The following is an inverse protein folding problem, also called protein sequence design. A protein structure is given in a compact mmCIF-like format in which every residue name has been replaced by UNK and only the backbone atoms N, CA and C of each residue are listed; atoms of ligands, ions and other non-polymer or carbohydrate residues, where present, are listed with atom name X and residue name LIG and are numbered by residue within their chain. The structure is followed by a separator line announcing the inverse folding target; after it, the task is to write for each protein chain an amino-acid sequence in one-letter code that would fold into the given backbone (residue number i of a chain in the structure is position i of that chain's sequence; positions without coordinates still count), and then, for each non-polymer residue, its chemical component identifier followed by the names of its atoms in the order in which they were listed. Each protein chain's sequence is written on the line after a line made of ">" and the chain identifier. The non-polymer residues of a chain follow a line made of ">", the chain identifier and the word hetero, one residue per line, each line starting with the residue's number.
data_IF_191166295881
#
_entry.id   IF_191166295881
#
_cell.length_a   1.000
_cell.length_b   1.000
_cell.length_c   1.000
_cell.angle_alpha   90.00
_cell.angle_beta   90.00
_cell.angle_gamma   90.00
#
_symmetry.space_group_name_H-M   'P 1'
#
loop_
_entity.id
_entity.type
_entity.pdbx_description
1 polymer ?
#
# COMPACT_ATOMS: atom_id res chain seq x y z
N UNK A 1 1.88 -15.95 -16.07
CA UNK A 1 0.86 -15.23 -15.66
C UNK A 1 0.49 -16.39 -14.76
N UNK A 2 0.42 -16.44 -12.95
CA UNK A 2 -0.39 -17.47 -12.42
C UNK A 2 -1.90 -17.94 -12.78
N UNK A 3 -2.23 -18.64 -13.59
CA UNK A 3 -3.67 -18.68 -13.53
C UNK A 3 -4.67 -19.26 -12.27
N UNK A 4 -3.92 -18.92 -11.23
CA UNK A 4 -5.13 -19.01 -10.23
C UNK A 4 -5.96 -18.54 -9.64
N UNK A 5 -7.52 -18.33 -9.61
CA UNK A 5 -8.64 -17.19 -9.65
C UNK A 5 -8.11 -16.75 -8.49
N UNK A 6 -8.76 -15.10 -8.39
CA UNK A 6 -8.57 -14.49 -7.45
C UNK A 6 -9.63 -14.59 -6.41
N UNK A 7 -10.44 -15.73 -6.32
CA UNK A 7 -11.75 -15.95 -5.34
C UNK A 7 -11.97 -17.27 -5.82
N UNK A 8 -12.31 -18.03 -4.97
CA UNK A 8 -13.06 -19.29 -4.82
C UNK A 8 -14.21 -19.90 -4.07
N UNK A 9 -15.47 -19.90 -4.99
CA UNK A 9 -16.48 -20.39 -4.19
C UNK A 9 -16.58 -21.48 -3.35
N UNK A 10 -17.46 -21.40 -2.38
CA UNK A 10 -17.20 -22.13 -1.21
C UNK A 10 -18.64 -22.35 -0.34
N UNK A 11 -19.36 -23.82 -0.29
CA UNK A 11 -20.42 -23.92 0.05
C UNK A 11 -20.42 -23.22 1.97
N UNK A 12 -20.92 -23.05 2.26
CA UNK A 12 -21.14 -22.83 3.63
C UNK A 12 -22.30 -22.47 4.29
N UNK A 13 -22.34 -22.05 5.97
CA UNK A 13 -23.87 -21.85 6.52
C UNK A 13 -23.52 -20.43 6.93
N UNK A 14 -24.85 -19.79 6.25
CA UNK A 14 -25.01 -18.35 7.27
C UNK A 14 -26.00 -18.46 8.18
N UNK A 15 -25.73 -17.92 9.23
CA UNK A 15 -27.00 -17.23 10.26
C UNK A 15 -27.05 -16.06 10.04
N UNK A 16 -28.50 -16.10 10.00
CA UNK A 16 -29.47 -14.29 10.34
C UNK A 16 -30.32 -14.65 10.31
N UNK A 17 -30.85 -13.71 11.16
CA UNK A 17 -32.55 -13.57 11.96
C UNK A 17 -32.92 -14.64 12.00
N UNK A 18 -32.02 -15.60 13.25
CA UNK A 18 -32.31 -16.28 13.90
C UNK A 18 -31.97 -17.70 13.39
N UNK A 19 -31.57 -18.26 12.23
CA UNK A 19 -31.68 -19.27 11.34
C UNK A 19 -29.91 -19.95 10.56
N UNK A 20 -29.91 -20.75 10.47
CA UNK A 20 -28.78 -21.52 9.39
C UNK A 20 -29.59 -21.33 8.10
N UNK A 21 -28.81 -21.06 7.00
CA UNK A 21 -28.97 -21.41 5.23
C UNK A 21 -28.18 -21.52 5.06
N UNK A 22 -28.16 -22.78 4.13
CA UNK A 22 -26.93 -23.07 3.14
C UNK A 22 -26.93 -22.17 1.83
N UNK A 23 -25.61 -21.60 2.20
CA UNK A 23 -25.41 -20.58 0.73
C UNK A 23 -24.24 -21.07 0.06
N UNK A 24 -23.76 -20.09 -1.37
CA UNK A 24 -22.23 -19.96 -1.55
C UNK A 24 -21.52 -19.21 -1.09
N UNK A 25 -20.43 -18.46 -1.06
CA UNK A 25 -19.72 -17.41 -0.54
C UNK A 25 -18.47 -17.59 -1.33
N UNK A 26 -17.60 -16.20 -1.15
CA UNK A 26 -16.51 -16.30 -1.75
C UNK A 26 -15.18 -15.87 -0.87
N UNK A 27 -14.03 -16.91 -1.65
CA UNK A 27 -13.04 -16.89 -0.56
C UNK A 27 -11.83 -16.70 -0.93
N UNK A 28 -10.86 -15.23 -0.66
CA UNK A 28 -9.74 -15.02 -1.79
C UNK A 28 -9.08 -16.14 -1.34
N UNK A 29 -8.30 -15.85 -2.73
CA UNK A 29 -6.96 -17.24 -2.91
C UNK A 29 -5.86 -16.58 -2.43
N UNK A 30 -5.14 -17.11 -1.75
CA UNK A 30 -4.01 -16.94 -1.01
C UNK A 30 -2.24 -17.58 -1.52
N UNK A 31 -1.57 -17.08 -2.00
CA UNK A 31 -0.55 -17.34 -2.85
C UNK A 31 0.97 -17.36 -2.15
N UNK A 32 1.93 -18.08 -1.72
CA UNK A 32 3.21 -18.18 -0.97
C UNK A 32 4.44 -17.95 -2.21
N UNK A 33 4.57 -16.67 -2.23
CA UNK A 33 5.64 -16.05 -2.94
C UNK A 33 6.81 -16.29 -2.20
N UNK A 34 7.89 -16.52 -2.37
CA UNK A 34 9.14 -16.52 -1.78
C UNK A 34 10.14 -15.58 -2.86
N UNK A 35 11.11 -15.09 -2.37
CA UNK A 35 12.48 -14.42 -2.84
C UNK A 35 13.68 -14.54 -1.91
N UNK A 36 14.93 -14.43 -2.97
CA UNK A 36 15.70 -14.28 -2.09
C UNK A 36 16.91 -13.30 -2.91
N UNK A 37 17.53 -12.06 -1.95
CA UNK A 37 18.12 -11.78 -2.06
C UNK A 37 19.60 -11.35 -2.18
N UNK A 38 20.05 -11.25 -3.07
CA UNK A 38 22.15 -11.79 -2.81
C UNK A 38 21.77 -10.82 -1.80
N UNK A 39 23.08 -11.49 -1.13
CA UNK A 39 23.88 -11.26 0.21
C UNK A 39 22.92 -10.29 1.40
N UNK A 40 21.98 -10.60 1.34
CA UNK A 40 20.71 -10.01 1.95
C UNK A 40 19.90 -11.53 2.77
N UNK A 41 19.24 -12.55 1.98
CA UNK A 41 18.77 -13.36 2.63
C UNK A 41 17.25 -13.79 2.17
N UNK A 42 16.86 -14.76 2.28
CA UNK A 42 15.35 -15.24 1.89
C UNK A 42 14.35 -14.89 2.49
N UNK A 43 12.84 -14.66 2.33
CA UNK A 43 11.98 -14.24 2.83
C UNK A 43 10.91 -14.90 1.66
N UNK A 44 9.50 -14.66 2.89
CA UNK A 44 8.49 -15.75 2.13
C UNK A 44 7.51 -14.91 2.40
N UNK A 45 6.39 -14.55 1.70
CA UNK A 45 4.99 -13.91 1.70
C UNK A 45 4.06 -14.61 1.19
N UNK A 46 2.37 -14.13 2.29
CA UNK A 46 1.58 -14.66 1.40
C UNK A 46 0.85 -13.60 1.18
N UNK A 47 0.30 -13.70 0.01
CA UNK A 47 -0.46 -12.26 -0.89
C UNK A 47 -1.68 -12.73 -1.95
N UNK A 48 -2.19 -11.90 -2.36
CA UNK A 48 -3.06 -11.93 -3.32
C UNK A 48 -2.09 -12.78 -4.72
N UNK A 49 -2.73 -12.99 -5.71
CA UNK A 49 -2.37 -13.82 -7.28
C UNK A 49 -2.29 -12.42 -8.32
N UNK A 50 -1.71 -11.73 -7.54
CA UNK A 50 -1.44 -10.86 -8.69
C UNK A 50 0.01 -10.12 -8.53
N UNK A 51 0.22 -9.86 -9.48
CA UNK A 51 1.68 -9.62 -10.07
C UNK A 51 3.04 -10.00 -8.88
N UNK A 52 3.46 -11.18 -8.63
CA UNK A 52 4.51 -11.26 -7.60
C UNK A 52 5.43 -10.82 -8.03
N UNK A 53 6.04 -10.33 -9.11
CA UNK A 53 7.39 -9.86 -9.14
C UNK A 53 7.35 -8.51 -8.57
N UNK A 54 6.06 -7.59 -8.82
CA UNK A 54 5.69 -6.21 -8.07
C UNK A 54 5.87 -6.43 -6.73
N UNK A 55 5.36 -7.64 -6.20
CA UNK A 55 5.32 -7.68 -4.77
C UNK A 55 6.62 -8.11 -4.17
N UNK A 56 7.41 -8.66 -4.90
CA UNK A 56 8.90 -8.97 -4.58
C UNK A 56 9.85 -8.07 -4.33
N UNK A 57 9.69 -7.03 -5.48
CA UNK A 57 10.36 -5.70 -5.87
C UNK A 57 10.13 -4.71 -5.07
N UNK A 58 8.65 -4.67 -4.47
CA UNK A 58 8.80 -3.52 -3.12
C UNK A 58 8.99 -4.24 -2.43
N UNK A 59 8.41 -5.51 -1.44
CA UNK A 59 8.90 -6.26 -0.18
C UNK A 59 10.92 -5.83 0.06
N UNK A 60 11.55 -6.32 -0.73
CA UNK A 60 12.72 -6.15 -0.87
C UNK A 60 13.05 -4.82 -0.97
N UNK A 61 12.91 -3.73 -1.22
CA UNK A 61 12.98 -2.50 -0.95
C UNK A 61 12.89 -1.44 0.06
N UNK A 62 11.77 -2.37 0.54
CA UNK A 62 11.28 -1.67 1.84
C UNK A 62 11.57 -2.19 3.10
N UNK A 63 11.35 -3.63 3.03
CA UNK A 63 11.84 -4.14 4.01
C UNK A 63 13.29 -4.65 4.33
N UNK A 64 13.89 -5.32 3.42
CA UNK A 64 15.24 -6.20 2.77
C UNK A 64 16.31 -5.43 3.18
N UNK A 65 16.19 -4.10 1.99
CA UNK A 65 17.55 -3.75 1.66
C UNK A 65 18.13 -1.87 2.39
N UNK A 66 18.67 -1.53 2.59
CA UNK A 66 19.31 -0.27 2.97
C UNK A 66 18.88 0.63 2.14
N UNK A 67 18.95 2.36 2.63
CA UNK A 67 18.47 3.16 1.84
C UNK A 67 19.83 3.35 0.74
N UNK A 68 19.70 3.83 -0.49
CA UNK A 68 20.41 4.45 -1.40
C UNK A 68 20.45 3.00 -2.22
N UNK A 69 19.82 2.04 -2.23
CA UNK A 69 19.69 0.67 -3.25
C UNK A 69 18.62 0.37 -3.34
N UNK A 70 18.18 -0.57 -4.83
CA UNK A 70 17.45 -1.15 -5.00
C UNK A 70 17.71 -2.53 -5.39
N UNK A 71 15.99 -3.06 -5.51
CA UNK A 71 16.37 -4.59 -5.92
C UNK A 71 16.19 -5.13 -7.40
N UNK A 72 16.55 -5.97 -8.09
CA UNK A 72 16.47 -6.09 -9.68
C UNK A 72 15.94 -8.09 -9.67
N UNK A 73 15.32 -8.37 -10.32
CA UNK A 73 15.07 -9.29 -10.35
C UNK A 73 16.33 -9.71 -11.80
N UNK A 74 17.01 -11.35 -11.16
CA UNK A 74 17.50 -11.62 -12.10
C UNK A 74 17.08 -12.97 -12.43
N UNK A 75 16.12 -13.72 -11.72
CA UNK A 75 15.79 -15.07 -12.18
C UNK A 75 14.83 -14.95 -11.12
N UNK A 76 13.34 -15.80 -12.29
CA UNK A 76 11.82 -16.21 -11.43
C UNK A 76 11.46 -17.81 -11.90
N UNK A 77 11.49 -18.68 -11.03
CA UNK A 77 10.64 -19.92 -11.38
C UNK A 77 9.66 -20.09 -10.37
N UNK A 78 8.29 -20.61 -11.47
CA UNK A 78 7.05 -19.72 -11.03
C UNK A 78 6.83 -18.44 -9.83
N UNK A 79 6.95 -19.48 -8.36
CA UNK A 79 6.64 -18.05 -7.14
C UNK A 79 7.99 -17.94 -6.49
N UNK A 80 8.88 -18.67 -7.14
CA UNK A 80 10.49 -18.22 -6.19
C UNK A 80 11.29 -17.06 -7.31
N UNK A 81 11.72 -16.31 -6.74
CA UNK A 81 12.20 -15.18 -7.43
C UNK A 81 13.76 -14.84 -6.48
N UNK A 82 14.75 -15.12 -7.31
CA UNK A 82 15.99 -14.46 -6.97
C UNK A 82 16.32 -12.82 -7.67
N UNK A 83 16.72 -12.37 -6.71
CA UNK A 83 16.90 -10.64 -6.55
C UNK A 83 18.26 -10.30 -6.23
N UNK A 84 19.15 -8.86 -7.42
CA UNK A 84 20.35 -8.64 -6.88
C UNK A 84 20.04 -7.07 -6.63
N UNK A 85 20.85 -6.69 -5.83
CA UNK A 85 20.51 -5.28 -5.90
C UNK A 85 21.60 -4.60 -6.04
N UNK A 86 21.46 -3.06 -7.05
CA UNK A 86 22.07 -1.86 -7.31
C UNK A 86 21.59 -1.00 -6.78
N UNK A 87 22.83 0.14 -6.48
CA UNK A 87 22.92 1.47 -6.49
C UNK A 87 21.83 1.96 -6.65
N UNK A 88 20.62 2.76 -5.75
CA UNK A 88 19.84 3.92 -6.77
C UNK A 88 20.33 4.84 -7.41
N UNK A 89 20.40 5.14 -8.45
CA UNK A 89 20.73 5.96 -9.95
C UNK A 89 19.15 7.09 -9.90
N UNK A 90 18.23 7.12 -9.26
CA UNK A 90 17.09 7.76 -9.31
C UNK A 90 17.60 9.28 -9.23
N UNK A 91 17.06 10.08 -9.73
CA UNK A 91 17.27 11.29 -9.07
C UNK A 91 16.66 11.98 -7.81
N UNK A 92 17.57 12.67 -6.94
CA UNK A 92 16.76 12.79 -5.76
C UNK A 92 15.32 13.83 -6.05
N UNK A 93 14.35 13.37 -4.73
CA UNK A 93 13.14 13.86 -5.17
C UNK A 93 12.68 15.64 -5.14
N UNK A 94 11.80 15.92 -5.83
CA UNK A 94 11.72 17.39 -5.52
C UNK A 94 11.14 17.80 -3.81
N UNK A 95 12.17 18.41 -3.27
CA UNK A 95 11.92 18.79 -2.09
C UNK A 95 10.02 19.52 -1.19
N UNK A 96 9.66 19.72 -2.60
CA UNK A 96 8.83 20.95 -2.77
C UNK A 96 7.64 20.06 -2.74
N UNK A 97 7.67 19.30 -3.00
CA UNK A 97 6.32 17.86 -3.11
C UNK A 97 6.27 16.63 -2.22
N UNK A 98 5.12 16.01 -2.13
CA UNK A 98 3.87 16.42 -2.58
C UNK A 98 3.17 18.18 -2.31
N UNK A 99 2.63 18.46 -2.82
CA UNK A 99 1.79 19.81 -2.47
C UNK A 99 0.94 19.44 -1.08
N UNK A 100 0.77 20.74 -0.96
CA UNK A 100 -0.28 20.80 0.04
C UNK A 100 -1.69 20.58 -1.01
N UNK A 101 -2.68 19.91 -0.12
CA UNK A 101 -4.46 20.14 -0.51
C UNK A 101 -5.30 20.78 0.36
N UNK A 102 -6.27 21.22 0.06
CA UNK A 102 -7.53 21.83 0.74
C UNK A 102 -8.06 20.56 1.47
N UNK A 103 -8.49 20.93 2.81
CA UNK A 103 -9.14 19.63 3.10
C UNK A 103 -10.58 19.20 2.65
N UNK A 104 -11.29 19.91 2.07
CA UNK A 104 -11.80 19.33 1.14
C UNK A 104 -11.85 18.32 -0.08
N UNK A 105 -10.80 19.05 -1.02
CA UNK A 105 -9.92 17.98 -1.68
C UNK A 105 -9.69 16.67 -0.96
N UNK A 106 -8.70 17.10 0.23
CA UNK A 106 -8.70 15.38 0.89
C UNK A 106 -9.71 14.26 0.66
N UNK A 107 -10.58 14.64 1.27
CA UNK A 107 -12.08 14.14 1.70
C UNK A 107 -12.58 13.68 0.17
N UNK A 108 -12.59 14.40 -0.48
CA UNK A 108 -13.01 14.25 -2.30
C UNK A 108 -12.45 12.92 -2.51
N UNK A 109 -10.84 13.28 -2.57
CA UNK A 109 -9.92 12.00 -3.09
C UNK A 109 -10.16 10.60 -2.00
N UNK A 110 -10.85 10.77 -0.87
CA UNK A 110 -10.22 9.91 -0.46
C UNK A 110 -11.85 8.84 -0.83
N UNK A 111 -12.97 9.54 -0.76
CA UNK A 111 -14.16 9.36 -1.61
C UNK A 111 -14.04 8.78 -2.44
N UNK A 112 -13.22 9.11 -3.87
CA UNK A 112 -12.79 8.82 -4.99
C UNK A 112 -11.82 7.36 -4.77
N UNK A 113 -11.41 7.39 -3.95
CA UNK A 113 -10.42 6.36 -3.65
C UNK A 113 -11.01 5.02 -3.29
N UNK A 114 -12.06 5.56 -2.50
CA UNK A 114 -13.24 4.07 -1.99
C UNK A 114 -14.06 3.69 -2.53
N UNK A 115 -14.39 4.58 -3.29
CA UNK A 115 -15.26 4.56 -4.31
C UNK A 115 -15.57 3.72 -5.77
N UNK A 116 -14.09 3.60 -6.17
CA UNK A 116 -13.50 2.49 -6.96
C UNK A 116 -13.76 1.47 -6.81
N UNK A 117 -14.37 0.44 -7.78
CA UNK A 117 -14.53 -0.94 -7.59
C UNK A 117 -13.22 -1.74 -7.44
N UNK A 118 -13.41 -2.56 -6.65
CA UNK A 118 -12.24 -3.90 -6.78
C UNK A 118 -12.31 -5.07 -5.78
N UNK A 119 -11.48 -5.74 -5.09
CA UNK A 119 -11.39 -7.05 -4.96
C UNK A 119 -11.84 -7.49 -3.20
N UNK A 120 -11.86 -5.99 -2.42
CA UNK A 120 -12.86 -6.06 -1.48
C UNK A 120 -14.52 -6.10 -2.13
N UNK A 121 -14.46 -5.68 -2.69
CA UNK A 121 -16.12 -6.01 -2.80
C UNK A 121 -16.46 -7.08 -2.86
N UNK A 122 -16.16 -8.20 -3.72
CA UNK A 122 -16.06 -9.21 -3.85
C UNK A 122 -16.08 -10.05 -2.66
N UNK A 123 -15.69 -9.95 -1.71
CA UNK A 123 -14.91 -10.71 -0.44
C UNK A 123 -14.94 -10.33 1.02
N UNK A 124 -14.68 -8.83 0.96
CA UNK A 124 -14.30 -7.89 1.78
C UNK A 124 -13.01 -8.48 2.92
N UNK A 125 -12.17 -9.15 2.04
CA UNK A 125 -10.77 -9.72 2.24
C UNK A 125 -9.62 -8.95 1.81
N UNK A 126 -9.81 -7.92 1.03
CA UNK A 126 -8.51 -7.41 0.44
C UNK A 126 -8.47 -5.80 1.16
N UNK A 127 -7.24 -5.42 1.19
CA UNK A 127 -6.85 -3.58 1.35
C UNK A 127 -6.54 -3.55 0.01
N UNK A 128 -6.98 -2.16 -0.06
CA UNK A 128 -6.26 -1.37 -0.94
C UNK A 128 -5.31 -0.07 -0.24
N UNK A 129 -3.85 0.63 -1.85
CA UNK A 129 -3.81 1.57 -1.35
C UNK A 129 -3.52 2.07 -2.80
N UNK A 130 -3.46 3.34 -2.53
CA UNK A 130 -2.69 4.20 -4.18
C UNK A 130 -1.50 5.55 -3.51
N UNK A 131 -1.11 5.95 -4.78
CA UNK A 131 -0.13 6.95 -5.01
C UNK A 131 -0.84 8.41 -5.46
N UNK A 132 -1.29 8.94 -5.03
CA UNK A 132 -1.30 10.43 -5.95
C UNK A 132 -0.56 10.79 -5.92
N UNK A 133 -0.50 11.91 -7.41
CA UNK A 133 0.16 12.87 -7.54
C UNK A 133 -0.82 14.58 -8.03
N UNK A 134 -0.22 14.99 -6.85
CA UNK A 134 -0.44 16.47 -6.89
C UNK A 134 -0.23 17.45 -8.09
N UNK A 135 0.71 16.92 -9.09
CA UNK A 135 1.24 17.54 -10.15
C UNK A 135 -0.06 17.18 -11.29
N UNK A 136 -0.68 16.49 -11.48
CA UNK A 136 -1.05 15.94 -12.40
C UNK A 136 -2.53 16.14 -12.38
N UNK A 137 -2.60 15.30 -10.42
CA UNK A 137 -4.14 15.68 -10.33
C UNK A 137 -4.80 14.22 -10.17
N UNK A 138 -3.48 13.18 -10.61
CA UNK A 138 -4.48 11.57 -10.12
C UNK A 138 -3.92 10.84 -9.70
N UNK A 139 -4.47 9.32 -9.75
CA UNK A 139 -4.03 8.69 -8.88
C UNK A 139 -3.23 7.94 -10.03
N UNK A 140 -2.00 7.88 -9.95
CA UNK A 140 -0.94 7.36 -10.88
C UNK A 140 -0.77 5.87 -10.33
N UNK A 141 -0.91 5.60 -9.33
CA UNK A 141 -0.76 3.55 -9.02
C UNK A 141 -1.83 3.48 -7.40
N UNK A 142 -2.41 2.26 -7.97
CA UNK A 142 -3.12 1.69 -7.16
C UNK A 142 -2.86 0.26 -6.75
N UNK A 143 -3.14 -0.65 -5.96
CA UNK A 143 -2.24 -1.89 -5.13
C UNK A 143 -3.11 -1.95 -4.52
N UNK A 144 -3.94 -3.76 -4.76
CA UNK A 144 -5.09 -4.31 -3.79
C UNK A 144 -4.09 -5.60 -3.21
N UNK A 145 -4.47 -5.86 -1.93
CA UNK A 145 -3.85 -7.22 -1.52
C UNK A 145 -4.48 -7.84 -0.48
N UNK A 146 -4.79 -9.03 -0.15
CA UNK A 146 -5.16 -9.61 1.04
C UNK A 146 -4.55 -8.67 2.20
N UNK A 147 -2.89 -8.83 2.53
CA UNK A 147 -2.47 -8.35 3.21
C UNK A 147 -1.92 -6.72 3.12
N UNK A 148 -2.36 -5.65 4.07
CA UNK A 148 -2.15 -4.33 4.12
C UNK A 148 -0.68 -4.03 3.43
N UNK A 149 0.28 -4.69 4.53
CA UNK A 149 1.69 -4.24 4.26
C UNK A 149 1.99 -5.00 2.66
N UNK A 150 1.31 -5.99 1.71
CA UNK A 150 1.34 -6.36 0.78
C UNK A 150 0.73 -5.12 -0.50
N UNK A 151 0.31 -4.43 -0.41
CA UNK A 151 -0.43 -3.33 -1.07
C UNK A 151 0.88 -2.28 -1.22
N UNK A 152 1.01 -1.93 0.57
CA UNK A 152 2.39 -1.00 -0.01
C UNK A 152 3.72 -1.34 -0.25
N UNK A 153 3.74 -2.45 -0.31
CA UNK A 153 4.90 -3.54 -1.10
C UNK A 153 4.88 -3.06 -2.71
N UNK A 154 3.58 -3.50 -3.17
CA UNK A 154 3.12 -3.64 -4.05
C UNK A 154 3.38 -2.40 -4.82
N UNK A 155 2.97 -1.03 -4.44
CA UNK A 155 3.13 0.26 -4.60
C UNK A 155 4.37 0.83 -4.71
N UNK A 156 5.41 0.06 -3.72
CA UNK A 156 6.68 0.38 -3.95
C UNK A 156 7.11 -0.26 -5.26
N UNK A 157 6.75 -1.96 -5.91
CA UNK A 157 7.08 -2.00 -6.88
C UNK A 157 6.80 -1.94 -8.00
N UNK A 158 5.72 -1.10 -8.21
CA UNK A 158 5.39 -0.34 -9.21
C UNK A 158 6.19 1.06 -9.60
N UNK A 159 6.41 1.75 -8.39
CA UNK A 159 7.09 2.57 -8.09
C UNK A 159 8.51 2.51 -8.90
N UNK A 160 8.93 1.37 -8.80
CA UNK A 160 10.38 0.65 -9.28
C UNK A 160 10.21 0.60 -10.78
N UNK A 161 8.81 -0.03 -10.80
CA UNK A 161 8.69 -0.65 -12.32
C UNK A 161 8.44 0.38 -13.55
N UNK A 162 7.75 1.64 -12.98
CA UNK A 162 7.01 2.80 -13.86
C UNK A 162 8.14 4.09 -13.62
N UNK A 163 9.01 4.11 -12.46
CA UNK A 163 9.83 5.03 -12.53
C UNK A 163 9.23 5.82 -11.57
N UNK A 164 8.75 5.69 -10.93
CA UNK A 164 7.89 6.89 -9.89
C UNK A 164 8.75 7.57 -8.86
N UNK A 165 8.53 8.60 -8.56
CA UNK A 165 9.17 9.19 -7.04
C UNK A 165 7.99 9.20 -6.29
N UNK A 166 8.15 8.49 -5.50
CA UNK A 166 7.30 7.82 -4.44
C UNK A 166 7.46 9.02 -3.34
N UNK A 167 8.40 9.22 -2.58
CA UNK A 167 8.64 10.84 -2.11
C UNK A 167 7.60 11.94 -2.52
N UNK A 168 7.35 12.34 -3.68
CA UNK A 168 7.04 13.91 -4.67
C UNK A 168 5.20 12.81 -4.46
N UNK A 169 4.77 12.12 -3.77
CA UNK A 169 3.29 11.35 -4.04
C UNK A 169 2.60 11.49 -2.64
N UNK A 170 1.95 11.35 -3.00
CA UNK A 170 0.56 11.29 -1.41
C UNK A 170 0.12 9.84 -1.17
N UNK A 171 0.54 9.23 -0.08
CA UNK A 171 -0.10 7.80 -0.03
C UNK A 171 -1.32 7.76 0.52
N UNK A 172 -2.79 7.10 -0.24
CA UNK A 172 -3.74 6.57 0.24
C UNK A 172 -4.02 5.42 1.01
N UNK A 173 -4.55 4.90 2.34
CA UNK A 173 -4.14 3.72 2.60
C UNK A 173 -6.26 3.56 3.23
N UNK A 174 -6.36 2.52 2.79
CA UNK A 174 -7.86 1.91 3.93
C UNK A 174 -7.60 1.21 4.73
N UNK A 175 -6.44 0.93 5.24
CA UNK A 175 -5.87 0.38 6.67
C UNK A 175 -5.60 1.13 7.88
N UNK A 176 -4.80 0.94 8.97
CA UNK A 176 -4.71 1.05 9.97
C UNK A 176 -2.77 1.30 9.41
N UNK A 177 -2.67 2.92 10.14
CA UNK A 177 -1.16 2.83 10.11
C UNK A 177 -0.64 2.50 11.48
N UNK A 178 -0.08 1.34 11.38
CA UNK A 178 0.82 0.96 12.40
C UNK A 178 2.24 0.91 12.44
N UNK A 179 3.10 1.25 13.53
CA UNK A 179 4.48 1.51 13.47
C UNK A 179 5.20 0.26 12.31
N UNK A 180 4.48 -0.45 11.84
CA UNK A 180 4.96 -0.93 10.59
C UNK A 180 4.64 -0.79 9.22
N UNK A 181 3.33 -0.46 9.15
CA UNK A 181 2.93 0.71 8.25
C UNK A 181 3.84 2.03 7.82
N UNK A 182 3.86 2.21 9.24
CA UNK A 182 4.75 3.46 9.23
C UNK A 182 6.09 3.35 7.83
N UNK A 183 6.65 2.02 9.16
CA UNK A 183 8.27 2.69 8.89
C UNK A 183 8.65 2.05 7.43
N UNK A 184 7.54 1.27 6.47
CA UNK A 184 7.31 0.82 4.90
C UNK A 184 7.49 2.19 4.46
N UNK A 185 6.58 3.48 4.74
CA UNK A 185 6.17 4.59 4.25
C UNK A 185 7.36 5.09 4.60
N UNK A 186 7.94 5.54 5.41
CA UNK A 186 9.45 5.98 5.38
C UNK A 186 10.66 5.35 5.24
N UNK A 187 10.32 4.07 4.64
CA UNK A 187 11.36 3.80 3.95
C UNK A 187 10.99 3.87 2.44
N UNK A 188 10.28 3.95 1.78
CA UNK A 188 9.39 4.43 0.36
C UNK A 188 9.97 6.28 0.61
N UNK A 189 10.53 6.96 1.56
CA UNK A 189 10.42 8.13 1.82
C UNK A 189 9.10 9.24 0.88
N UNK A 190 8.04 8.46 1.71
CA UNK A 190 6.66 8.69 1.74
C UNK A 190 6.93 10.02 2.72
N UNK A 191 6.22 11.21 2.02
CA UNK A 191 6.01 12.82 2.78
C UNK A 191 4.79 12.80 3.72
N UNK A 192 3.77 12.15 3.00
CA UNK A 192 2.30 12.52 3.40
C UNK A 192 1.57 11.31 3.06
N UNK A 193 1.03 10.82 4.09
CA UNK A 193 -0.53 9.37 4.79
C UNK A 193 -1.33 10.06 5.09
N UNK A 194 -2.55 9.89 4.47
CA UNK A 194 -3.77 9.71 3.94
C UNK A 194 -4.65 8.33 4.08
N UNK A 195 -4.84 8.16 5.80
CA UNK A 195 -5.66 6.68 6.15
C UNK A 195 -7.04 7.00 6.36
N UNK A 196 -7.56 5.75 5.81
CA UNK A 196 -9.32 6.06 6.19
C UNK A 196 -9.31 5.42 7.52
N UNK A 197 -8.12 4.97 7.96
CA UNK A 197 -8.70 4.54 9.46
C UNK A 197 -7.73 5.13 10.75
N UNK A 198 -7.57 4.31 11.45
CA UNK A 198 -7.29 4.94 12.93
C UNK A 198 -5.57 4.81 12.82
N UNK A 199 -4.97 5.59 13.47
CA UNK A 199 -3.24 5.57 13.82
C UNK A 199 -2.89 4.97 15.04
N UNK A 200 -1.84 4.34 14.87
CA UNK A 200 -0.77 3.80 16.46
C UNK A 200 -0.39 5.20 17.38
N UNK A 201 -0.14 5.16 17.96
CA UNK A 201 0.66 6.04 18.52
C UNK A 201 2.39 5.74 18.37
N UNK A 202 2.86 4.71 18.04
CA UNK A 202 4.37 4.33 17.44
C UNK A 202 4.48 4.80 16.11
N UNK A 203 3.53 4.59 15.21
CA UNK A 203 3.09 5.11 14.19
C UNK A 203 3.31 6.96 14.15
N UNK A 204 2.64 7.19 14.80
CA UNK A 204 2.38 8.79 15.08
C UNK A 204 3.39 9.31 15.70
N UNK A 205 4.71 9.07 16.47
CA UNK A 205 5.99 9.23 16.74
C UNK A 205 7.02 9.09 15.67
N UNK A 206 7.09 7.98 14.89
CA UNK A 206 7.94 7.44 14.27
C UNK A 206 7.25 8.90 12.82
N UNK A 207 6.22 9.45 12.63
CA UNK A 207 5.78 10.76 11.75
C UNK A 207 6.26 11.74 12.26
N UNK A 208 5.95 12.53 13.57
CA UNK A 208 6.70 13.21 13.27
C UNK A 208 8.02 13.36 13.69
N UNK A 209 9.16 12.28 14.10
CA UNK A 209 10.27 12.55 14.47
C UNK A 209 10.99 12.64 12.82
N UNK A 210 10.08 12.02 11.73
CA UNK A 210 10.33 12.08 10.55
C UNK A 210 9.86 13.27 9.39
N UNK A 211 8.74 14.33 10.27
CA UNK A 211 8.34 15.07 9.66
C UNK A 211 6.91 15.20 8.58
N UNK A 212 6.68 13.84 8.80
CA UNK A 212 5.68 13.39 7.42
C UNK A 212 4.43 13.62 8.46
N UNK A 213 3.55 14.41 6.76
CA UNK A 213 2.47 14.72 7.56
C UNK A 213 1.79 13.42 7.57
N UNK A 214 0.39 13.32 8.60
CA UNK A 214 -0.05 11.66 8.95
C UNK A 214 -1.44 12.56 8.84
N UNK A 215 -2.23 11.96 8.37
CA UNK A 215 -3.94 11.93 8.78
C UNK A 215 -4.50 10.38 8.59
N UNK A 216 -5.68 10.20 9.64
CA UNK A 216 -6.49 9.17 9.74
C UNK A 216 -7.79 9.48 9.79
N UNK A 217 -8.33 8.69 10.11
CA UNK A 217 -9.77 8.53 10.24
C UNK A 217 -10.57 9.22 8.79
N UNK A 218 -9.96 9.52 8.08
CA UNK A 218 -10.49 10.02 6.66
C UNK A 218 -11.82 9.51 6.25
N UNK A 219 -12.80 9.57 6.96
CA UNK A 219 -14.19 9.10 6.49
C UNK A 219 -14.77 10.03 5.65
N UNK A 220 -14.86 9.82 4.17
CA UNK A 220 -15.79 10.33 3.38
C UNK A 220 -16.76 10.35 3.88
N UNK A 221 -17.89 9.45 4.24
CA UNK A 221 -19.44 9.76 4.35
C UNK A 221 -19.61 10.34 5.74
N UNK A 222 -18.56 10.76 6.83
CA UNK A 222 -18.55 11.44 8.05
C UNK A 222 -17.80 13.13 7.94
N UNK A 223 -17.77 13.14 5.98
CA UNK A 223 -16.97 14.19 5.83
C UNK A 223 -15.87 14.84 7.02
N UNK A 224 -15.19 14.11 7.28
CA UNK A 224 -14.34 14.41 8.41
C UNK A 224 -13.11 13.60 8.15
N UNK A 225 -11.86 14.37 8.53
CA UNK A 225 -10.42 13.30 8.64
C UNK A 225 -9.90 13.88 10.17
N UNK A 226 -8.88 13.42 10.53
CA UNK A 226 -7.80 14.26 11.87
C UNK A 226 -6.55 13.95 11.47
N UNK A 227 -5.79 15.60 11.31
CA UNK A 227 -4.66 15.70 11.33
C UNK A 227 -4.05 14.99 12.23
N UNK A 228 -3.08 14.28 12.53
CA UNK A 228 -1.94 14.43 13.75
C UNK A 228 -1.19 14.50 13.70
N UNK A 229 -0.25 15.13 12.69
CA UNK A 229 0.56 15.95 12.55
C UNK A 229 1.33 16.23 11.03
N UNK A 230 1.57 17.57 11.21
CA UNK A 230 1.50 18.37 9.47
C UNK A 230 2.50 19.61 9.42
N UNK A 231 3.55 18.92 9.54
CA UNK A 231 4.94 19.81 10.11
C UNK A 231 5.34 20.96 9.07
N UNK A 232 4.79 20.14 7.94
CA UNK A 232 5.15 21.14 6.34
C UNK A 232 3.48 22.14 5.85
N UNK A 233 2.58 21.92 6.93
CA UNK A 233 1.40 22.84 6.43
C UNK A 233 0.95 22.14 5.02
N UNK A 234 0.94 21.04 4.85
CA UNK A 234 0.41 20.49 3.69
C UNK A 234 -1.33 20.27 3.77
N UNK A 235 -2.00 20.38 4.58
CA UNK A 235 -3.65 20.74 4.75
C UNK A 235 -3.92 21.96 4.90
N UNK A 236 -4.30 22.18 4.11
CA UNK A 236 -5.29 23.69 3.86
C UNK A 236 -6.77 23.80 4.38
N UNK A 237 -7.22 24.60 4.26
CA UNK A 237 -8.03 24.98 4.61
C UNK A 237 -9.22 25.02 3.42
#
# INVERSE_FOLDING_TARGET
>A
MLDAPLTRPVACRRYRNGRFSDITDDVATEIRVTLTVAGVGKKTLYAAPLDPEVLVLGHAALDMLPAGQIPVVTAAEGLFFDLDVRPDTRPAPDTALPRGLPAAELLGLMRRFIAEAGLWDDTGCFHRAALYDTGTGEFVVRAEDIGRHNCLDRLAGYGLRLGLCLPELILFLSCRVTASMMHKALRAGIRMVVSRSAVTGAALTAAQEAGITLIGFARDAEERFTVFTDPSGRVGL
#
